data_IF_368188436443
#
_entry.id   IF_368188436443
#
_cell.length_a   1.000
_cell.length_b   1.000
_cell.length_c   1.000
_cell.angle_alpha   90.00
_cell.angle_beta   90.00
_cell.angle_gamma   90.00
#
_symmetry.space_group_name_H-M   'P 1'
#
loop_
_entity.id
_entity.type
_entity.pdbx_description
1 polymer ?
#
# COMPACT_ATOMS: atom_id res chain seq x y z
N UNK A 1 -25.51 0.75 -2.61
CA UNK A 1 -24.19 1.29 -3.84
C UNK A 1 -23.48 2.06 -3.13
N UNK A 2 -21.90 1.18 -3.11
CA UNK A 2 -20.67 1.99 -2.87
C UNK A 2 -20.24 2.77 -3.18
N UNK A 3 -19.58 3.69 -2.46
CA UNK A 3 -18.75 5.47 -3.74
C UNK A 3 -17.36 4.88 -3.19
N UNK A 4 -16.18 4.26 -3.77
CA UNK A 4 -14.72 4.78 -3.28
C UNK A 4 -14.11 5.90 -4.10
N UNK A 5 -13.06 6.85 -3.30
CA UNK A 5 -12.36 7.29 -4.08
C UNK A 5 -10.81 7.84 -3.36
N UNK A 6 -10.09 7.26 -5.15
CA UNK A 6 -8.84 7.27 -4.63
C UNK A 6 -8.01 8.71 -4.76
N UNK A 7 -7.72 9.46 -3.93
CA UNK A 7 -7.12 10.60 -4.16
C UNK A 7 -5.54 10.59 -4.50
N UNK A 8 -5.15 10.47 -5.65
CA UNK A 8 -3.58 10.71 -6.17
C UNK A 8 -2.92 12.07 -6.19
N UNK A 9 -2.02 12.31 -6.31
CA UNK A 9 -1.50 13.38 -6.52
C UNK A 9 -1.45 14.12 -8.08
N UNK A 10 -1.67 13.61 -8.92
CA UNK A 10 -1.68 14.14 -10.09
C UNK A 10 -3.71 13.97 -11.02
N UNK A 11 -4.22 12.59 -9.90
CA UNK A 11 -5.55 12.34 -10.46
C UNK A 11 -6.08 11.75 -9.29
N UNK A 12 -7.57 12.38 -9.36
CA UNK A 12 -8.17 11.57 -8.35
C UNK A 12 -9.63 11.13 -9.16
N UNK A 13 -10.01 9.68 -8.41
CA UNK A 13 -10.54 8.66 -9.14
C UNK A 13 -11.74 8.11 -8.14
N UNK A 14 -12.72 7.99 -8.98
CA UNK A 14 -14.13 7.33 -8.50
C UNK A 14 -14.22 5.74 -8.98
N UNK A 15 -15.18 5.11 -7.93
CA UNK A 15 -15.46 4.15 -8.40
C UNK A 15 -16.87 3.94 -7.85
N UNK A 16 -17.88 3.19 -8.39
CA UNK A 16 -19.13 3.01 -8.05
C UNK A 16 -19.37 1.41 -7.66
N UNK A 17 -19.68 0.56 -6.55
CA UNK A 17 -19.95 -0.54 -6.80
C UNK A 17 -21.02 -0.86 -6.22
N UNK A 18 -21.49 -1.70 -7.01
CA UNK A 18 -22.71 -2.46 -6.07
C UNK A 18 -22.32 -3.19 -4.70
N UNK A 19 -23.73 -3.70 -3.97
CA UNK A 19 -23.52 -4.16 -2.93
C UNK A 19 -22.65 -5.55 -2.79
N UNK A 20 -22.56 -6.60 -4.34
CA UNK A 20 -21.50 -7.66 -4.82
C UNK A 20 -20.43 -7.50 -4.90
N UNK A 21 -20.23 -5.78 -5.18
CA UNK A 21 -18.75 -5.40 -5.81
C UNK A 21 -18.53 -5.39 -7.32
N UNK A 22 -19.64 -5.63 -7.94
CA UNK A 22 -19.60 -5.49 -9.13
C UNK A 22 -19.56 -3.55 -9.92
N UNK A 23 -18.55 -3.38 -11.03
CA UNK A 23 -18.64 -2.00 -11.34
C UNK A 23 -19.56 -1.56 -11.88
N UNK A 24 -20.14 -0.40 -11.64
CA UNK A 24 -21.46 0.42 -11.84
C UNK A 24 -20.72 1.78 -12.52
N UNK A 25 -20.22 1.78 -12.08
CA UNK A 25 -19.04 3.50 -12.79
C UNK A 25 -17.60 3.60 -12.55
N UNK A 26 -17.00 4.18 -13.27
CA UNK A 26 -15.54 4.55 -13.07
C UNK A 26 -15.09 5.75 -13.14
N UNK A 27 -14.83 6.75 -12.76
CA UNK A 27 -14.49 8.20 -13.40
C UNK A 27 -12.69 8.67 -13.22
N UNK A 28 -12.29 9.09 -13.87
CA UNK A 28 -11.07 10.54 -13.69
C UNK A 28 -10.89 11.52 -13.81
N UNK A 29 -10.50 12.15 -12.60
CA UNK A 29 -10.59 13.88 -12.76
C UNK A 29 -8.72 14.29 -12.53
N UNK A 30 -8.57 15.07 -13.16
CA UNK A 30 -7.28 15.40 -12.58
C UNK A 30 -7.25 16.46 -11.25
N UNK A 31 -5.95 15.80 -10.29
CA UNK A 31 -6.04 16.64 -8.69
C UNK A 31 -6.19 18.14 -8.65
N UNK A 32 -6.88 19.05 -8.04
CA UNK A 32 -6.41 20.44 -7.96
C UNK A 32 -5.37 20.44 -7.34
N UNK A 33 -3.68 20.78 -7.40
CA UNK A 33 -2.65 20.28 -6.86
C UNK A 33 -2.19 22.05 -5.75
N UNK A 34 -2.09 22.27 -4.96
CA UNK A 34 -2.11 23.35 -4.14
C UNK A 34 -3.30 24.17 -3.24
N UNK A 35 -5.03 23.36 -4.08
CA UNK A 35 -6.00 24.01 -3.98
C UNK A 35 -6.56 22.76 -2.82
N UNK A 36 -7.07 23.20 -1.88
CA UNK A 36 -7.80 22.30 -1.00
C UNK A 36 -9.19 22.31 -0.98
N UNK A 37 -9.69 23.95 -1.29
CA UNK A 37 -10.86 24.13 -1.76
C UNK A 37 -11.44 23.27 -2.96
N UNK A 38 -10.90 23.58 -3.36
CA UNK A 38 -10.81 22.84 -4.94
C UNK A 38 -10.77 21.18 -5.17
N UNK A 39 -9.87 20.76 -4.47
CA UNK A 39 -10.01 19.61 -4.13
C UNK A 39 -11.33 18.85 -3.21
N UNK A 40 -11.98 19.40 -2.54
CA UNK A 40 -13.10 19.04 -1.83
C UNK A 40 -14.03 19.18 -3.37
N UNK A 41 -14.51 20.05 -3.79
CA UNK A 41 -14.90 20.26 -4.91
C UNK A 41 -15.32 19.41 -5.93
N UNK A 42 -13.95 18.95 -6.41
CA UNK A 42 -13.27 17.88 -7.14
C UNK A 42 -13.96 16.35 -7.07
N UNK A 43 -13.73 16.28 -5.88
CA UNK A 43 -14.27 14.71 -5.09
C UNK A 43 -15.55 15.36 -5.17
N UNK A 44 -16.50 16.16 -4.73
CA UNK A 44 -17.85 16.32 -4.68
C UNK A 44 -18.22 15.91 -5.90
N UNK A 45 -17.60 16.56 -7.21
CA UNK A 45 -18.21 16.79 -8.42
C UNK A 45 -18.32 15.24 -8.92
N UNK A 46 -17.22 14.32 -8.55
CA UNK A 46 -16.82 12.92 -8.37
C UNK A 46 -17.94 11.82 -8.30
N UNK A 47 -18.31 12.23 -7.15
CA UNK A 47 -19.32 11.57 -6.23
C UNK A 47 -20.63 11.96 -6.94
N UNK A 48 -21.49 13.27 -7.45
CA UNK A 48 -22.24 13.76 -8.18
C UNK A 48 -22.80 12.67 -9.42
N UNK A 49 -21.42 12.53 -10.13
CA UNK A 49 -20.99 11.87 -11.13
C UNK A 49 -21.27 10.53 -11.21
N UNK A 50 -20.90 9.85 -10.02
CA UNK A 50 -20.81 8.56 -9.71
C UNK A 50 -22.76 8.19 -9.68
N UNK A 51 -23.51 9.39 -8.93
CA UNK A 51 -24.92 9.05 -8.28
C UNK A 51 -25.59 9.31 -9.37
N UNK A 52 -25.56 10.19 -9.97
CA UNK A 52 -26.41 10.69 -11.81
C UNK A 52 -26.21 8.89 -12.96
N UNK A 53 -25.11 8.63 -12.70
CA UNK A 53 -24.94 7.72 -13.23
C UNK A 53 -25.40 6.31 -13.44
N UNK A 54 -25.44 6.25 -11.71
CA UNK A 54 -26.09 4.98 -11.29
C UNK A 54 -27.58 5.04 -11.22
N UNK A 55 -28.22 6.77 -10.42
CA UNK A 55 -29.51 6.44 -9.96
C UNK A 55 -29.93 6.27 -8.66
N UNK A 56 -28.36 5.82 -7.84
CA UNK A 56 -28.75 5.65 -6.54
C UNK A 56 -27.71 6.94 -5.84
N UNK A 57 -27.80 6.87 -4.82
CA UNK A 57 -27.13 7.91 -3.87
C UNK A 57 -26.30 6.73 -3.05
N UNK A 58 -24.93 6.91 -2.57
CA UNK A 58 -24.14 5.71 -2.03
C UNK A 58 -23.40 6.26 -0.68
N UNK A 59 -22.85 5.16 0.29
CA UNK A 59 -21.58 5.44 0.84
C UNK A 59 -20.57 5.74 0.60
N UNK A 60 -20.01 7.19 0.95
CA UNK A 60 -18.55 7.26 0.11
C UNK A 60 -17.60 6.69 1.52
N UNK A 61 -16.05 5.93 0.56
CA UNK A 61 -14.97 6.09 1.75
C UNK A 61 -14.12 6.82 0.52
N UNK A 62 -12.71 7.32 0.80
CA UNK A 62 -11.69 7.42 1.03
C UNK A 62 -10.83 6.93 0.79
N UNK A 63 -9.81 6.80 -0.47
CA UNK A 63 -8.57 6.34 0.02
C UNK A 63 -7.68 7.94 -0.02
N UNK A 64 -6.61 8.09 0.83
CA UNK A 64 -6.09 8.93 0.96
C UNK A 64 -4.32 8.87 1.17
N UNK A 65 -3.67 10.15 0.38
CA UNK A 65 -2.16 10.02 0.39
C UNK A 65 -1.80 10.21 1.89
N UNK A 66 -1.02 9.82 3.38
CA UNK A 66 -1.72 9.71 4.20
C UNK A 66 -2.36 9.37 5.45
N UNK A 67 -2.56 10.24 6.76
CA UNK A 67 -3.81 9.63 7.39
C UNK A 67 -4.53 10.10 8.34
N UNK A 68 -5.27 10.10 8.60
CA UNK A 68 -5.93 11.01 10.04
C UNK A 68 -5.06 10.77 11.39
N UNK A 69 -4.71 12.43 12.12
CA UNK A 69 -4.40 11.54 13.20
C UNK A 69 -5.28 11.78 14.36
N UNK A 70 -5.40 10.43 15.01
CA UNK A 70 -6.27 10.34 16.25
C UNK A 70 -5.69 11.51 17.43
N UNK A 71 -4.98 12.16 17.76
CA UNK A 71 -4.93 13.21 18.80
C UNK A 71 -5.56 14.56 18.29
N UNK A 72 -5.64 14.87 16.70
CA UNK A 72 -5.85 16.56 16.62
C UNK A 72 -6.84 16.27 15.63
N UNK A 73 -6.98 15.13 14.80
CA UNK A 73 -8.81 14.92 13.69
C UNK A 73 -7.92 15.68 12.69
N UNK A 74 -6.87 15.98 12.35
CA UNK A 74 -6.34 16.31 11.05
C UNK A 74 -5.10 15.51 10.08
N UNK A 75 -5.15 15.88 8.75
CA UNK A 75 -4.77 14.96 8.08
C UNK A 75 -3.11 15.09 8.39
N UNK A 76 -1.80 14.30 8.45
CA UNK A 76 -0.85 13.65 8.74
C UNK A 76 -0.30 13.18 7.40
N UNK A 77 1.49 13.60 7.31
CA UNK A 77 2.09 12.97 6.76
C UNK A 77 1.78 12.60 4.73
N UNK A 78 1.11 13.10 4.50
CA UNK A 78 0.60 13.37 3.21
C UNK A 78 1.25 13.47 2.36
N UNK A 79 1.69 13.19 0.79
CA UNK A 79 2.25 13.49 0.03
C UNK A 79 1.88 14.43 -0.62
N UNK A 80 0.50 15.03 -0.66
CA UNK A 80 -0.34 15.96 -1.41
C UNK A 80 -0.17 17.44 -0.30
N UNK A 81 0.66 17.81 0.35
CA UNK A 81 1.19 18.49 1.03
C UNK A 81 -0.22 19.38 1.47
N UNK A 82 -1.30 20.08 0.93
CA UNK A 82 -1.46 21.39 1.25
C UNK A 82 -3.14 20.23 2.07
N UNK A 83 -3.38 19.02 2.49
CA UNK A 83 -4.14 18.01 2.94
C UNK A 83 -3.55 18.61 4.17
N UNK A 84 -2.42 18.67 4.78
CA UNK A 84 -1.47 18.28 6.17
C UNK A 84 -2.08 19.18 6.85
N UNK A 85 -2.33 19.27 8.12
CA UNK A 85 -3.22 20.02 9.02
C UNK A 85 -4.78 20.63 8.84
N UNK A 86 -5.67 19.93 8.17
CA UNK A 86 -7.01 19.98 7.61
C UNK A 86 -7.35 19.11 8.11
N UNK A 87 -8.63 19.25 8.54
CA UNK A 87 -9.62 18.47 8.79
C UNK A 87 -10.53 17.91 7.95
N UNK A 88 -10.09 17.31 6.83
CA UNK A 88 -10.74 16.87 5.56
C UNK A 88 -11.57 16.08 5.48
N UNK A 89 -11.68 15.10 6.54
CA UNK A 89 -12.93 14.31 6.95
C UNK A 89 -14.14 14.82 7.10
N UNK A 90 -13.63 15.80 8.06
CA UNK A 90 -14.89 16.79 8.40
C UNK A 90 -15.49 17.41 7.22
N UNK A 91 -14.85 18.27 6.76
CA UNK A 91 -15.66 19.26 5.77
C UNK A 91 -15.43 18.83 4.46
N UNK A 92 -15.12 17.26 4.04
CA UNK A 92 -15.71 16.20 3.14
C UNK A 92 -17.14 16.47 3.29
N UNK A 93 -17.06 15.62 4.55
CA UNK A 93 -18.53 15.03 5.44
C UNK A 93 -19.54 15.99 5.53
N UNK A 94 -19.13 17.49 5.43
CA UNK A 94 -19.63 18.90 5.32
C UNK A 94 -20.40 18.75 4.00
N UNK A 95 -19.53 19.39 3.04
CA UNK A 95 -19.83 19.15 2.05
C UNK A 95 -20.41 18.26 1.09
N UNK A 96 -20.45 17.12 1.25
CA UNK A 96 -21.70 16.06 0.74
C UNK A 96 -22.74 15.90 1.48
N UNK A 97 -22.54 16.11 2.91
CA UNK A 97 -24.05 15.90 3.40
C UNK A 97 -24.30 14.86 4.26
N UNK A 98 -23.38 14.25 4.13
CA UNK A 98 -23.40 12.60 4.52
C UNK A 98 -21.94 12.16 4.89
N UNK A 99 -21.67 11.21 6.34
CA UNK A 99 -20.71 10.64 6.55
C UNK A 99 -19.65 10.29 6.00
N UNK A 100 -18.25 10.52 5.51
CA UNK A 100 -17.36 10.34 5.02
C UNK A 100 -16.06 9.44 5.60
N UNK A 101 -15.46 8.35 4.84
CA UNK A 101 -14.75 7.53 5.89
C UNK A 101 -13.57 7.52 5.18
N UNK A 102 -12.61 7.62 5.60
CA UNK A 102 -11.05 7.63 5.03
C UNK A 102 -9.69 7.47 5.55
N UNK A 103 -9.10 6.03 4.69
CA UNK A 103 -8.36 5.67 4.70
C UNK A 103 -6.56 6.38 4.21
N UNK A 104 -5.33 5.60 4.91
CA UNK A 104 -4.36 5.67 3.17
C UNK A 104 -4.74 4.51 2.34
N UNK A 105 -3.66 5.18 1.71
CA UNK A 105 -4.01 3.63 0.11
C UNK A 105 -2.90 2.49 0.52
N UNK A 106 -2.45 1.92 1.63
CA UNK A 106 -2.44 0.45 1.80
C UNK A 106 -3.51 -0.15 3.01
N UNK A 107 -3.90 0.87 3.91
CA UNK A 107 -5.09 0.51 4.31
C UNK A 107 -6.23 0.03 3.10
N UNK A 108 -6.53 0.93 2.56
CA UNK A 108 -7.31 0.46 1.07
C UNK A 108 -7.25 -0.76 0.45
N UNK A 109 -5.84 -1.22 -0.02
CA UNK A 109 -5.80 -2.16 -0.67
C UNK A 109 -5.61 -3.29 0.24
N UNK A 110 -5.32 -3.38 1.94
CA UNK A 110 -5.48 -4.11 2.66
C UNK A 110 -7.30 -4.75 2.61
N UNK A 111 -8.25 -3.66 2.86
CA UNK A 111 -9.24 -4.04 2.38
C UNK A 111 -10.50 -4.60 1.05
N UNK A 112 -9.58 -3.83 0.62
CA UNK A 112 -9.78 -4.14 -1.06
C UNK A 112 -10.04 -5.93 -1.52
N UNK A 113 -8.27 -6.43 -1.22
CA UNK A 113 -8.09 -7.74 -0.96
C UNK A 113 -8.42 -8.60 0.13
N UNK A 114 -8.82 -8.07 1.16
CA UNK A 114 -9.75 -8.93 1.68
C UNK A 114 -11.12 -8.98 1.54
N UNK A 115 -11.72 -8.74 1.25
CA UNK A 115 -13.12 -8.39 0.77
C UNK A 115 -13.33 -9.18 -0.29
N UNK A 116 -12.56 -9.07 -1.43
CA UNK A 116 -13.33 -9.58 -2.67
C UNK A 116 -11.81 -9.51 -3.84
N UNK A 117 -10.88 -9.60 -2.89
CA UNK A 117 -9.76 -9.71 -4.23
C UNK A 117 -8.70 -11.03 -3.28
N UNK A 118 -7.04 -10.98 -3.04
CA UNK A 118 -6.56 -12.26 -3.12
C UNK A 118 -6.88 -12.74 -2.24
N UNK A 119 -7.21 -12.47 -0.97
CA UNK A 119 -7.25 -13.06 0.67
C UNK A 119 -8.63 -12.64 1.12
N UNK A 120 -9.70 -12.44 -0.16
CA UNK A 120 -11.02 -12.57 0.46
C UNK A 120 -11.83 -13.71 1.10
N UNK A 121 -12.34 -13.82 2.52
CA UNK A 121 -12.72 -14.38 3.05
C UNK A 121 -11.49 -14.77 4.45
N UNK A 122 -10.31 -14.94 4.73
CA UNK A 122 -9.86 -14.40 5.28
C UNK A 122 -9.96 -13.63 6.56
N UNK A 123 -9.52 -13.62 7.35
CA UNK A 123 -9.83 -13.36 9.05
C UNK A 123 -8.95 -12.00 9.34
N UNK A 124 -7.32 -12.00 9.10
CA UNK A 124 -6.55 -11.65 9.40
C UNK A 124 -5.60 -11.47 7.63
N UNK A 125 -5.39 -9.88 7.68
CA UNK A 125 -4.91 -9.95 5.62
C UNK A 125 -4.09 -8.91 6.30
N UNK A 126 -2.25 -9.24 6.12
CA UNK A 126 -1.53 -8.36 5.99
C UNK A 126 -0.71 -7.61 4.55
N UNK A 127 -1.32 -6.82 4.03
CA UNK A 127 -1.02 -6.64 2.56
C UNK A 127 0.07 -4.94 2.51
N UNK A 128 0.53 -5.55 1.66
CA UNK A 128 1.88 -4.56 1.11
C UNK A 128 2.01 -4.28 0.08
N UNK A 129 2.23 -2.65 -0.53
CA UNK A 129 2.71 -1.88 -1.52
C UNK A 129 4.14 -1.77 -1.56
N UNK A 130 4.48 -2.17 -2.46
CA UNK A 130 6.13 -2.33 -3.11
C UNK A 130 5.78 -1.45 -4.21
N UNK A 131 5.74 -0.09 -4.35
CA UNK A 131 6.41 0.88 -5.05
C UNK A 131 7.72 1.74 -5.27
N UNK A 132 7.46 3.10 -5.35
CA UNK A 132 8.59 3.99 -4.98
C UNK A 132 8.90 3.32 -3.52
N UNK A 133 8.02 3.50 -2.66
CA UNK A 133 7.93 3.14 -0.86
C UNK A 133 7.75 2.05 -0.79
N UNK A 134 7.87 1.86 0.57
CA UNK A 134 7.26 0.77 1.24
C UNK A 134 6.39 0.75 1.76
N UNK A 135 4.99 0.53 2.37
CA UNK A 135 3.56 0.28 3.07
C UNK A 135 2.84 -0.75 2.93
N UNK A 136 2.52 -1.11 4.78
CA UNK A 136 1.46 -2.48 4.43
C UNK A 136 0.63 -1.52 5.33
N UNK A 137 -0.76 -2.19 5.00
CA UNK A 137 -2.12 -2.66 6.03
C UNK A 137 -2.50 -3.37 6.70
N UNK A 138 -3.20 -3.51 7.17
CA UNK A 138 -3.94 -4.46 7.95
C UNK A 138 -4.91 -4.79 8.08
N UNK A 139 -5.69 -5.66 7.40
CA UNK A 139 -7.40 -6.00 7.43
C UNK A 139 -7.76 -7.22 8.55
N UNK A 140 -8.52 -6.65 9.40
CA UNK A 140 -9.50 -7.92 10.25
C UNK A 140 -10.37 -7.99 10.06
N UNK A 141 -11.46 -9.48 9.42
CA UNK A 141 -12.49 -9.33 9.15
C UNK A 141 -12.74 -8.76 8.21
N UNK A 142 -12.42 -8.27 7.12
CA UNK A 142 -12.70 -7.25 6.26
C UNK A 142 -12.50 -5.85 6.28
N UNK A 143 -12.01 -5.29 7.71
CA UNK A 143 -11.85 -4.20 8.05
C UNK A 143 -10.48 -3.68 7.79
N UNK A 144 -10.47 -2.49 7.96
CA UNK A 144 -9.20 -1.78 8.00
C UNK A 144 -8.48 -1.85 9.52
N UNK A 145 -7.93 -2.04 10.03
CA UNK A 145 -6.80 -1.86 11.54
C UNK A 145 -6.25 -0.78 11.15
N UNK A 146 -6.54 0.34 11.91
CA UNK A 146 -5.36 1.85 11.93
C UNK A 146 -4.93 1.49 13.34
N UNK A 147 -5.33 1.02 14.16
CA UNK A 147 -4.33 0.75 15.53
C UNK A 147 -4.67 1.96 16.40
N UNK A 148 -4.49 2.16 17.74
CA UNK A 148 -4.62 2.77 18.03
C UNK A 148 -3.78 4.54 18.14
N UNK A 149 -2.98 4.49 17.48
CA UNK A 149 -2.06 5.42 17.33
C UNK A 149 -2.46 6.01 15.53
N UNK A 150 -2.92 5.02 15.06
CA UNK A 150 -2.74 5.08 13.51
C UNK A 150 -1.71 4.66 12.57
N UNK A 151 -0.95 3.78 12.89
CA UNK A 151 -0.03 3.47 12.97
C UNK A 151 0.11 1.86 12.23
N UNK A 152 -0.70 1.17 12.42
CA UNK A 152 -0.87 0.20 12.02
C UNK A 152 -0.82 -0.36 10.65
N UNK A 153 0.75 -0.96 10.13
CA UNK A 153 1.14 -1.33 8.92
C UNK A 153 2.45 -0.78 8.54
N UNK A 154 2.50 0.45 9.18
CA UNK A 154 3.66 1.61 9.15
C UNK A 154 4.89 0.23 9.51
N UNK A 155 5.08 -0.75 8.83
CA UNK A 155 5.81 -1.70 8.97
C UNK A 155 7.73 -1.29 7.77
N UNK A 156 7.56 -0.36 6.91
CA UNK A 156 8.31 0.05 6.51
C UNK A 156 9.20 1.08 6.86
N UNK A 157 9.07 1.63 8.10
CA UNK A 157 10.09 2.37 8.87
C UNK A 157 10.44 1.40 10.10
N UNK A 158 10.45 0.50 10.38
CA UNK A 158 11.03 -0.58 11.50
C UNK A 158 12.58 -1.04 10.67
N UNK A 159 13.61 -1.41 11.86
CA UNK A 159 14.65 -1.89 10.97
C UNK A 159 14.18 -3.14 10.26
N UNK A 160 15.37 -3.14 9.19
CA UNK A 160 15.13 -4.44 8.72
C UNK A 160 16.14 -5.55 9.63
N UNK A 161 15.11 -6.78 9.88
CA UNK A 161 15.44 -7.92 10.53
C UNK A 161 16.56 -8.47 10.44
N UNK A 162 17.55 -9.18 11.66
CA UNK A 162 18.50 -9.79 11.19
C UNK A 162 19.41 -9.34 9.78
N UNK A 163 20.06 -8.26 9.81
CA UNK A 163 20.66 -7.39 9.18
C UNK A 163 22.04 -8.60 9.39
N UNK A 164 22.56 -8.69 7.99
CA UNK A 164 24.09 -8.96 8.08
C UNK A 164 25.28 -8.00 7.79
N UNK A 165 26.50 -8.17 7.14
CA UNK A 165 27.65 -7.48 7.52
C UNK A 165 27.04 -6.10 6.58
N UNK A 166 26.81 -6.61 5.50
CA UNK A 166 26.93 -6.12 4.02
C UNK A 166 25.68 -4.73 3.73
N UNK A 167 24.35 -5.38 4.69
CA UNK A 167 23.03 -4.40 5.12
C UNK A 167 23.56 -3.64 6.38
N UNK A 168 24.48 -3.93 7.10
CA UNK A 168 24.61 -3.05 8.16
C UNK A 168 25.54 -1.72 7.62
N UNK A 169 26.10 -2.17 6.58
CA UNK A 169 26.85 -0.92 5.87
C UNK A 169 26.15 -0.21 5.30
N UNK A 170 25.12 -0.67 4.03
CA UNK A 170 24.51 -0.12 3.60
C UNK A 170 23.21 0.71 3.97
N UNK A 171 22.87 0.38 5.50
CA UNK A 171 21.86 0.66 6.58
C UNK A 171 23.07 2.24 6.61
N UNK A 172 24.28 2.62 6.81
CA UNK A 172 25.10 3.07 7.36
C UNK A 172 24.83 4.36 6.13
N UNK A 173 25.02 4.34 4.86
CA UNK A 173 24.82 5.06 3.55
C UNK A 173 23.89 4.97 2.62
N UNK A 174 22.68 4.73 3.35
CA UNK A 174 21.20 4.84 2.68
C UNK A 174 20.20 5.08 3.87
N UNK A 175 20.12 6.75 4.17
CA UNK A 175 19.49 6.70 5.29
C UNK A 175 18.10 7.13 4.66
N UNK A 176 17.10 6.51 5.69
CA UNK A 176 15.14 6.68 5.46
C UNK A 176 15.11 8.35 5.58
N UNK A 177 13.97 8.68 4.84
CA UNK A 177 13.27 10.40 4.68
C UNK A 177 12.94 10.67 6.36
N UNK A 178 12.28 9.58 7.06
CA UNK A 178 12.09 9.54 8.25
C UNK A 178 12.62 9.59 9.51
N UNK A 179 14.11 10.04 9.02
CA UNK A 179 15.41 10.43 9.55
C UNK A 179 16.06 9.09 10.66
N UNK A 180 15.65 7.95 10.31
CA UNK A 180 16.22 6.63 10.95
C UNK A 180 16.94 6.73 9.83
N UNK A 181 17.82 5.10 10.45
CA UNK A 181 19.24 4.26 9.41
C UNK A 181 18.45 2.99 9.39
N UNK A 182 18.52 2.57 8.07
CA UNK A 182 18.32 0.68 8.33
C UNK A 182 16.61 0.28 8.73
N UNK A 183 15.73 1.35 7.97
CA UNK A 183 14.34 0.78 7.88
C UNK A 183 14.06 0.20 6.46
N UNK A 184 13.06 -0.70 6.79
CA UNK A 184 13.13 -2.17 5.82
C UNK A 184 12.50 -1.60 4.32
N UNK A 185 11.44 -0.10 4.56
CA UNK A 185 11.76 0.44 2.92
C UNK A 185 13.32 1.08 2.38
N UNK A 186 13.75 1.27 2.86
CA UNK A 186 15.26 1.17 1.88
C UNK A 186 15.78 0.25 1.28
N UNK A 187 15.34 -1.14 1.68
CA UNK A 187 16.08 -2.24 1.23
C UNK A 187 14.77 -2.54 0.09
N UNK A 188 13.68 -3.25 0.55
CA UNK A 188 12.75 -3.51 -0.38
C UNK A 188 11.69 -2.98 -0.62
N UNK A 189 11.53 -1.54 -0.96
CA UNK A 189 11.02 -0.73 -2.04
C UNK A 189 11.57 -1.12 -3.40
N UNK A 190 10.80 -0.25 -4.40
CA UNK A 190 11.61 -0.53 -5.86
C UNK A 190 12.39 0.52 -5.89
N UNK A 191 12.50 1.62 -5.16
CA UNK A 191 13.98 2.64 -5.00
C UNK A 191 14.73 1.49 -4.25
N UNK A 192 14.87 1.53 -3.72
CA UNK A 192 15.50 0.80 -2.59
C UNK A 192 15.95 -0.69 -3.61
N UNK A 193 15.72 -1.37 -4.18
CA UNK A 193 16.30 -2.64 -5.45
C UNK A 193 17.00 -1.76 -6.33
N UNK A 194 16.70 -1.05 -6.67
CA UNK A 194 17.37 0.34 -7.65
C UNK A 194 18.48 0.84 -7.09
N UNK A 195 18.95 1.10 -5.97
CA UNK A 195 20.16 1.57 -5.24
C UNK A 195 20.63 0.59 -4.85
N UNK A 196 20.44 -0.62 -4.28
CA UNK A 196 21.26 -1.61 -4.41
C UNK A 196 21.84 -2.30 -5.32
N UNK A 197 20.87 -2.10 -6.70
CA UNK A 197 21.42 -2.43 -7.78
C UNK A 197 22.65 -1.44 -8.18
N UNK A 198 22.79 -0.53 -8.33
CA UNK A 198 23.67 0.58 -8.52
C UNK A 198 24.68 0.86 -7.70
N UNK A 199 25.16 0.02 -6.29
CA UNK A 199 25.70 -0.28 -5.64
C UNK A 199 26.70 -1.20 -6.10
N UNK A 200 26.30 -2.00 -6.86
CA UNK A 200 26.82 -3.51 -6.95
C UNK A 200 27.34 -3.11 -8.02
N UNK A 201 26.83 -2.39 -9.27
CA UNK A 201 27.10 -2.53 -10.78
C UNK A 201 27.79 -1.03 -10.95
N UNK A 202 27.59 -0.42 -10.39
CA UNK A 202 27.84 1.40 -10.65
C UNK A 202 27.02 1.68 -11.16
N UNK A 203 26.16 1.56 -12.27
CA UNK A 203 24.87 1.42 -12.98
C UNK A 203 23.52 1.96 -12.49
N UNK A 204 22.93 3.33 -12.76
CA UNK A 204 21.81 3.53 -12.03
C UNK A 204 20.74 3.09 -12.86
N UNK A 205 20.42 2.33 -13.01
CA UNK A 205 19.32 1.45 -13.50
C UNK A 205 17.71 1.70 -12.75
N UNK A 206 16.55 1.43 -13.89
CA UNK A 206 15.42 1.65 -12.74
C UNK A 206 15.00 0.06 -12.76
N UNK A 207 14.20 -0.22 -11.70
CA UNK A 207 13.55 -1.74 -11.40
C UNK A 207 13.05 -2.44 -12.67
N UNK A 208 12.55 -2.40 -13.86
CA UNK A 208 12.00 -2.83 -15.05
C UNK A 208 13.38 -3.20 -16.21
N UNK A 209 14.52 -2.30 -16.03
CA UNK A 209 15.74 -2.27 -16.56
C UNK A 209 16.47 -3.33 -15.93
N UNK A 210 16.69 -3.19 -14.77
CA UNK A 210 17.40 -4.49 -13.56
C UNK A 210 16.62 -5.81 -14.04
N UNK A 211 15.49 -5.90 -14.15
CA UNK A 211 14.37 -7.28 -14.22
C UNK A 211 14.86 -7.68 -15.69
N UNK A 212 14.76 -7.18 -17.05
CA UNK A 212 15.72 -7.18 -18.37
C UNK A 212 16.94 -7.87 -18.15
N UNK A 213 18.03 -7.56 -17.04
CA UNK A 213 19.06 -8.31 -17.31
C UNK A 213 19.21 -9.62 -16.50
N UNK A 214 17.96 -9.30 -15.50
CA UNK A 214 17.84 -10.68 -14.64
C UNK A 214 17.54 -12.22 -15.65
N UNK A 215 16.52 -11.33 -16.73
CA UNK A 215 15.85 -12.34 -17.79
C UNK A 215 17.42 -12.59 -19.07
N UNK A 216 18.23 -11.80 -18.72
CA UNK A 216 19.12 -11.84 -19.44
C UNK A 216 20.52 -12.99 -18.67
N UNK A 217 20.28 -13.17 -17.52
CA UNK A 217 20.89 -13.87 -16.73
C UNK A 217 22.43 -13.16 -15.98
N UNK A 218 22.12 -11.73 -16.15
CA UNK A 218 23.46 -10.81 -16.01
C UNK A 218 23.49 -11.20 -14.42
N UNK A 219 25.40 -11.66 -13.80
CA UNK A 219 24.97 -11.98 -12.59
C UNK A 219 24.90 -10.81 -11.11
N UNK A 220 25.35 -9.65 -11.97
CA UNK A 220 25.18 -8.78 -10.93
C UNK A 220 23.01 -8.30 -10.68
N UNK A 221 22.60 -8.26 -11.47
CA UNK A 221 21.13 -8.01 -11.35
C UNK A 221 20.26 -9.26 -10.70
N UNK A 222 20.82 -10.43 -10.97
CA UNK A 222 20.85 -12.01 -10.03
C UNK A 222 21.23 -11.99 -8.66
N UNK A 223 22.08 -11.21 -8.54
CA UNK A 223 22.78 -11.17 -7.54
C UNK A 223 21.62 -9.88 -6.17
N UNK A 224 21.54 -8.93 -7.11
CA UNK A 224 20.53 -7.90 -6.83
C UNK A 224 19.41 -8.51 -6.14
N UNK A 225 18.57 -8.83 -7.00
CA UNK A 225 17.32 -9.79 -6.76
C UNK A 225 17.64 -10.72 -6.15
N UNK A 226 18.33 -11.64 -5.56
CA UNK A 226 18.38 -12.83 -4.80
C UNK A 226 18.72 -12.19 -3.40
N UNK A 227 19.26 -11.15 -3.27
CA UNK A 227 19.42 -9.88 -2.12
C UNK A 227 17.98 -9.19 -1.74
N UNK A 228 17.87 -9.00 -2.76
CA UNK A 228 16.22 -8.36 -2.36
C UNK A 228 14.93 -9.49 -1.83
N UNK A 229 14.90 -10.78 -2.90
CA UNK A 229 14.11 -11.60 -2.15
C UNK A 229 14.65 -11.75 -0.64
N UNK A 230 15.47 -11.97 -0.20
CA UNK A 230 16.36 -12.57 1.04
C UNK A 230 15.66 -11.02 1.90
N UNK A 231 15.99 -10.24 1.98
CA UNK A 231 15.47 -8.87 2.47
C UNK A 231 13.50 -8.65 2.85
N UNK A 232 12.96 -9.18 1.83
CA UNK A 232 11.54 -9.22 2.17
C UNK A 232 11.25 -10.60 2.54
N UNK A 233 12.07 -11.97 2.86
CA UNK A 233 11.77 -13.13 3.09
C UNK A 233 12.06 -12.40 5.13
N UNK A 234 12.96 -11.80 5.26
CA UNK A 234 13.28 -11.39 6.11
C UNK A 234 12.26 -10.71 7.14
N UNK A 235 11.70 -9.52 6.56
CA UNK A 235 10.50 -8.80 6.57
C UNK A 235 9.78 -9.12 7.23
N UNK A 236 9.11 -9.85 6.23
CA UNK A 236 7.77 -11.09 6.28
C UNK A 236 7.64 -11.77 7.61
N UNK A 237 8.94 -12.56 7.67
CA UNK A 237 8.78 -13.56 8.81
C UNK A 237 8.65 -12.66 10.33
N UNK A 238 9.75 -11.12 10.12
CA UNK A 238 9.24 -9.92 11.53
C UNK A 238 7.66 -10.13 11.60
N UNK A 239 6.66 -9.90 10.42
CA UNK A 239 5.17 -9.60 10.48
C UNK A 239 4.18 -10.86 11.15
N UNK A 240 4.93 -12.40 10.02
CA UNK A 240 4.71 -13.12 10.70
C UNK A 240 4.99 -13.87 12.66
N UNK A 241 5.79 -13.90 12.96
CA UNK A 241 6.18 -13.67 14.33
C UNK A 241 5.40 -12.99 15.41
N UNK A 242 4.81 -11.82 14.65
CA UNK A 242 3.69 -10.97 15.34
C UNK A 242 2.48 -11.15 15.40
N UNK A 243 1.98 -11.03 13.97
CA UNK A 243 0.54 -10.89 13.24
C UNK A 243 0.30 -12.13 13.45
N UNK A 244 1.11 -12.92 12.80
CA UNK A 244 0.41 -14.58 12.17
C UNK A 244 -0.81 -14.19 11.31
N UNK A 245 -0.43 -13.61 9.70
CA UNK A 245 -1.68 -13.22 9.35
C UNK A 245 -2.07 -14.67 8.71
N UNK A 246 -3.52 -14.58 8.15
CA UNK A 246 -3.93 -15.76 7.52
C UNK A 246 -3.48 -15.38 5.98
N UNK A 247 -3.15 -14.51 4.93
CA UNK A 247 -2.86 -14.29 4.04
C UNK A 247 -2.03 -13.52 4.16
N UNK A 248 -0.64 -12.90 3.01
CA UNK A 248 -0.24 -11.86 3.16
C UNK A 248 -0.13 -11.47 1.29
N UNK A 249 -0.94 -10.40 0.79
CA UNK A 249 -0.79 -10.05 -0.15
C UNK A 249 0.04 -8.75 -0.89
N UNK A 250 1.05 -9.14 -2.00
CA UNK A 250 1.70 -7.97 -2.51
C UNK A 250 1.30 -7.36 -3.35
N UNK A 251 1.42 -5.78 -3.53
CA UNK A 251 1.33 -4.86 -4.35
C UNK A 251 2.16 -3.89 -4.88
N UNK A 252 1.73 -3.09 -5.42
CA UNK A 252 2.84 -2.10 -6.30
C UNK A 252 3.37 -2.51 -7.28
N UNK A 253 4.39 -1.88 -7.65
CA UNK A 253 5.13 -2.54 -8.95
C UNK A 253 6.05 -3.91 -8.73
N UNK A 254 6.31 -3.93 -7.67
CA UNK A 254 7.48 -5.03 -7.60
C UNK A 254 6.65 -6.48 -7.07
N UNK A 255 5.32 -6.32 -6.88
CA UNK A 255 4.54 -7.39 -7.19
C UNK A 255 4.37 -8.31 -8.34
N UNK A 256 5.12 -7.34 -9.25
CA UNK A 256 4.88 -8.01 -10.97
C UNK A 256 5.71 -8.83 -11.38
N UNK A 257 6.97 -9.04 -10.01
CA UNK A 257 7.90 -10.01 -10.22
C UNK A 257 7.91 -11.53 -9.75
N UNK A 258 7.30 -12.01 -10.51
CA UNK A 258 6.52 -13.45 -10.57
C UNK A 258 7.49 -14.18 -9.77
N UNK A 259 8.73 -14.12 -9.88
CA UNK A 259 9.95 -14.77 -9.40
C UNK A 259 9.52 -14.93 -7.63
N UNK A 260 8.81 -14.07 -7.26
CA UNK A 260 8.98 -13.71 -5.55
C UNK A 260 8.09 -14.42 -4.79
N UNK A 261 7.06 -15.22 -6.04
CA UNK A 261 6.29 -15.93 -5.17
C UNK A 261 6.44 -17.33 -5.45
N UNK A 262 7.62 -17.56 -6.18
CA UNK A 262 8.28 -18.80 -5.91
C UNK A 262 9.09 -18.98 -4.86
N UNK A 263 10.09 -18.42 -4.36
CA UNK A 263 11.22 -18.34 -4.00
C UNK A 263 11.06 -17.51 -2.51
N UNK A 264 10.28 -16.29 -2.47
CA UNK A 264 10.01 -15.59 -0.84
C UNK A 264 9.22 -16.42 0.11
N UNK A 265 8.21 -17.59 -0.17
CA UNK A 265 7.89 -18.83 0.54
C UNK A 265 8.34 -19.54 1.69
N UNK A 266 9.85 -19.97 0.83
CA UNK A 266 10.66 -21.06 1.25
C UNK A 266 11.75 -20.52 1.83
N UNK A 267 12.08 -19.22 1.48
CA UNK A 267 13.04 -18.33 2.25
C UNK A 267 12.79 -17.87 3.59
N UNK A 268 11.06 -17.64 3.58
CA UNK A 268 10.57 -16.94 4.81
C UNK A 268 10.57 -18.20 5.78
N UNK A 269 10.78 -19.42 6.19
CA UNK A 269 10.66 -20.69 6.70
C UNK A 269 11.79 -20.59 7.40
N UNK A 270 13.09 -19.74 7.13
CA UNK A 270 14.06 -19.67 7.67
C UNK A 270 14.44 -19.25 8.96
N UNK A 271 13.81 -17.97 8.85
CA UNK A 271 13.52 -16.65 9.72
C UNK A 271 12.17 -16.53 11.08
N UNK A 272 11.22 -17.57 10.21
CA UNK A 272 9.99 -17.69 11.07
C UNK A 272 10.51 -18.50 12.33
N UNK A 273 9.88 -18.42 13.40
CA UNK A 273 10.02 -19.26 14.95
C UNK A 273 9.49 -20.32 14.56
N UNK A 274 10.12 -21.40 14.85
CA UNK A 274 10.32 -23.39 14.59
C UNK A 274 10.38 -23.67 13.13
N UNK A 275 10.28 -23.01 12.47
CA UNK A 275 10.77 -23.21 10.82
C UNK A 275 9.69 -23.51 9.61
N UNK A 276 8.49 -23.33 10.55
CA UNK A 276 7.40 -23.65 9.79
C UNK A 276 6.88 -22.05 9.56
N UNK A 277 5.91 -22.82 8.06
CA UNK A 277 5.30 -21.27 7.60
C UNK A 277 4.26 -21.68 6.29
N UNK A 278 2.89 -21.76 6.86
CA UNK A 278 2.24 -21.95 5.41
C UNK A 278 1.03 -21.28 5.31
N UNK A 279 1.60 -19.75 5.59
CA UNK A 279 1.10 -18.34 5.03
C UNK A 279 0.97 -17.91 3.56
N UNK A 280 0.14 -18.23 2.98
CA UNK A 280 0.53 -17.69 1.14
C UNK A 280 0.82 -16.53 1.33
N UNK A 281 1.63 -16.18 0.12
CA UNK A 281 2.42 -15.02 -0.37
C UNK A 281 1.40 -14.93 -1.78
N UNK A 282 0.69 -13.67 -1.75
CA UNK A 282 -0.48 -13.88 -3.11
C UNK A 282 -0.62 -12.27 -3.92
N UNK A 283 -0.32 -12.50 -4.83
CA UNK A 283 -0.20 -11.15 -6.03
C UNK A 283 -1.21 -10.56 -5.46
N UNK A 284 -1.28 -8.89 -5.06
CA UNK A 284 -3.26 -8.53 -5.56
C UNK A 284 -4.03 -8.65 -6.51
N UNK A 285 -4.93 -8.61 -6.56
CA UNK A 285 -5.92 -9.21 -7.87
C UNK A 285 -6.23 -7.87 -8.45
N UNK A 286 -6.75 -6.83 -7.84
CA UNK A 286 -7.68 -5.54 -8.72
C UNK A 286 -6.02 -4.68 -8.87
N UNK A 287 -4.70 -5.01 -8.66
CA UNK A 287 -3.87 -4.35 -9.09
C UNK A 287 -3.98 -2.53 -9.01
N UNK A 288 -4.16 -1.83 -9.75
CA UNK A 288 -4.14 0.13 -9.74
C UNK A 288 -5.65 0.12 -8.96
N UNK A 289 -6.54 -0.97 -8.88
CA UNK A 289 -7.24 -0.32 -8.63
C UNK A 289 -8.06 -0.89 -7.02
N UNK A 290 -6.85 -1.38 -6.79
CA UNK A 290 -7.25 -1.73 -5.50
C UNK A 290 -7.71 -0.87 -4.28
N UNK A 291 -6.87 0.34 -4.29
CA UNK A 291 -6.68 1.40 -3.32
C UNK A 291 -8.35 2.32 -3.71
N UNK A 292 -9.27 2.21 -5.15
CA UNK A 292 -10.16 2.97 -4.92
C UNK A 292 -11.38 2.21 -4.63
N UNK A 293 -11.25 0.83 -4.87
CA UNK A 293 -12.25 -0.83 -4.08
C UNK A 293 -12.04 -0.52 -2.92
N UNK A 294 -11.00 -0.39 -2.14
CA UNK A 294 -11.06 -0.35 -0.85
C UNK A 294 -11.64 0.61 -0.19
N UNK A 295 -11.51 1.65 -1.05
CA UNK A 295 -12.04 2.88 -0.21
C UNK A 295 -13.05 2.96 -0.27
N UNK A 296 -14.04 1.84 -1.59
CA UNK A 296 -15.50 1.53 -1.77
C UNK A 296 -15.96 0.75 -0.65
N UNK A 297 -15.18 0.20 -0.35
CA UNK A 297 -15.51 -1.07 0.97
C UNK A 297 -15.08 -0.58 2.27
N UNK A 298 -14.75 0.19 3.01
CA UNK A 298 -14.75 0.82 4.08
C UNK A 298 -15.63 1.13 5.17
N UNK A 299 -17.10 0.72 4.03
CA UNK A 299 -18.32 0.88 4.95
C UNK A 299 -18.68 -0.84 4.94
N UNK A 300 -18.92 -1.11 6.28
CA UNK A 300 -18.84 -2.92 6.64
C UNK A 300 -20.64 -2.40 5.72
N UNK A 301 -21.12 -3.94 6.08
CA UNK A 301 -22.48 -4.35 5.81
C UNK A 301 -23.49 -4.14 7.02
#
# INVERSE_FOLDING_TARGET
>A
MRIGIDLGGTKTEVIALSEQGEQLFRHRLPTPRDDYHQTIETIARLVDMAEQATGETGTVGMGIPGSISPYTGVVKNANSTWLNGQPFDKDLSQRLNREVRLANDANCLAVSEAVDGAAAGAQTVFAVIIGTGCGAGVALGGRSHIGGNGTAGEWGHNPLPWMDEDELKYRAEVPCYCGKQGCIETFISGTGFATDYHRLSGQPLKGNEIMRLVEEQDPVAELALSRYEMRLAKSLAHVINILDPDVIVLGGGMSNVDRLYATVPTLVKQWVFGGKCETPIRKAVHGDSSGVRGAAWLWPE
#
